data_IF_242839901059
#
_entry.id   IF_242839901059
#
_cell.length_a   1.000
_cell.length_b   1.000
_cell.length_c   1.000
_cell.angle_alpha   90.00
_cell.angle_beta   90.00
_cell.angle_gamma   90.00
#
_symmetry.space_group_name_H-M   'P 1'
#
loop_
_entity.id
_entity.type
_entity.pdbx_description
1 polymer ?
#
# COMPACT_ATOMS: atom_id res chain seq x y z
N UNK A 1 20.68 -9.83 -18.13
CA UNK A 1 20.17 -9.30 -17.04
C UNK A 1 18.53 -8.65 -17.83
N UNK A 2 17.31 -8.09 -16.94
CA UNK A 2 16.21 -7.72 -17.13
C UNK A 2 16.58 -6.68 -15.70
N UNK A 3 16.24 -5.50 -15.93
CA UNK A 3 16.01 -4.32 -15.17
C UNK A 3 14.83 -4.85 -14.10
N UNK A 4 14.86 -4.68 -12.97
CA UNK A 4 13.66 -5.44 -12.00
C UNK A 4 13.27 -3.81 -11.40
N UNK A 5 11.89 -3.17 -11.34
CA UNK A 5 11.60 -2.35 -10.77
C UNK A 5 10.51 -2.64 -9.93
N UNK A 6 10.35 -2.62 -8.79
CA UNK A 6 9.50 -3.03 -7.38
C UNK A 6 8.40 -1.68 -7.08
N UNK A 7 7.26 -1.73 -7.24
CA UNK A 7 6.44 -1.16 -6.39
C UNK A 7 6.09 -1.30 -5.09
N UNK A 8 6.45 -0.52 -4.40
CA UNK A 8 6.50 -1.45 -2.45
C UNK A 8 5.54 -0.29 -2.25
N UNK A 9 4.90 0.18 -2.92
CA UNK A 9 3.84 1.26 -2.04
C UNK A 9 2.66 0.71 -0.42
N UNK A 10 2.23 -0.39 -1.04
CA UNK A 10 1.69 -1.38 -0.18
C UNK A 10 2.31 -1.89 0.74
N UNK A 11 3.47 -2.59 0.39
CA UNK A 11 4.44 -3.48 0.92
C UNK A 11 5.68 -2.46 2.54
N UNK A 12 5.85 -1.24 2.00
CA UNK A 12 6.64 -0.45 2.98
C UNK A 12 5.81 0.05 4.07
N UNK A 13 6.59 -0.03 5.08
CA UNK A 13 5.30 0.17 6.50
C UNK A 13 4.25 -0.77 7.09
N UNK A 14 3.86 -1.79 6.25
CA UNK A 14 3.20 -2.56 6.85
C UNK A 14 3.84 -3.80 6.60
N UNK A 15 4.85 -4.60 6.15
CA UNK A 15 5.99 -5.71 6.12
C UNK A 15 6.88 -5.22 5.97
N UNK A 16 8.03 -6.45 6.51
CA UNK A 16 9.40 -6.42 6.31
C UNK A 16 9.68 -6.28 4.89
N UNK A 17 10.89 -5.36 4.50
CA UNK A 17 11.36 -5.12 2.92
C UNK A 17 12.75 -5.11 3.55
N UNK A 18 13.38 -6.19 3.36
CA UNK A 18 15.22 -5.82 2.24
C UNK A 18 15.58 -5.64 0.83
N UNK A 19 16.13 -4.88 0.56
CA UNK A 19 16.00 -4.84 -0.94
C UNK A 19 17.17 -5.46 -1.52
N UNK A 20 18.19 -6.00 -0.57
CA UNK A 20 19.16 -7.13 -1.01
C UNK A 20 18.29 -8.67 -1.20
N UNK A 21 17.46 -9.05 -0.20
CA UNK A 21 16.90 -10.14 -0.30
C UNK A 21 15.90 -10.31 -1.43
N UNK A 22 14.84 -8.89 -1.58
CA UNK A 22 14.34 -8.89 -2.90
C UNK A 22 15.27 -8.94 -4.30
N UNK A 23 16.19 -8.69 -4.13
CA UNK A 23 17.15 -8.34 -5.63
C UNK A 23 16.87 -7.39 -6.53
N UNK A 24 15.96 -6.33 -6.20
CA UNK A 24 15.06 -5.38 -6.88
C UNK A 24 16.35 -4.41 -7.26
N UNK A 25 16.13 -4.04 -8.44
CA UNK A 25 17.31 -3.23 -9.16
C UNK A 25 16.41 -1.53 -8.77
N UNK A 26 15.70 -1.25 -8.43
CA UNK A 26 15.03 -0.24 -8.11
C UNK A 26 13.57 -0.53 -7.43
N UNK A 27 13.25 0.32 -6.12
CA UNK A 27 11.75 0.36 -5.91
C UNK A 27 11.54 1.73 -5.59
N UNK A 28 10.07 1.69 -5.71
CA UNK A 28 9.31 2.90 -4.95
C UNK A 28 8.31 2.68 -4.15
N UNK A 29 8.22 4.01 -3.05
CA UNK A 29 7.35 3.73 -2.17
C UNK A 29 6.73 5.08 -1.33
N UNK A 30 5.80 4.76 -1.02
CA UNK A 30 4.65 6.11 -0.96
C UNK A 30 4.41 6.16 0.62
N UNK A 31 4.69 7.49 1.18
CA UNK A 31 4.74 7.78 3.08
C UNK A 31 3.25 7.46 3.25
N UNK A 32 2.04 8.15 2.44
CA UNK A 32 1.04 8.31 3.05
C UNK A 32 -0.12 7.01 3.69
N UNK A 33 0.44 5.96 2.89
CA UNK A 33 -0.29 4.54 3.14
C UNK A 33 0.74 3.67 4.55
N UNK A 34 0.97 2.69 4.20
CA UNK A 34 1.10 1.96 5.99
C UNK A 34 2.41 2.61 6.70
N UNK A 35 3.59 3.67 6.13
CA UNK A 35 4.45 4.72 7.02
C UNK A 35 3.60 5.27 7.95
N UNK A 36 2.33 5.61 6.96
CA UNK A 36 1.40 7.32 7.99
C UNK A 36 2.38 8.52 7.72
N UNK A 37 3.18 8.38 6.73
CA UNK A 37 3.73 9.83 6.55
C UNK A 37 3.12 11.04 5.87
N UNK A 38 3.24 12.52 5.33
CA UNK A 38 2.29 12.98 4.63
C UNK A 38 2.16 12.83 3.36
N UNK A 39 1.09 13.30 3.08
CA UNK A 39 0.60 13.39 1.79
C UNK A 39 1.80 13.67 0.26
N UNK A 40 2.10 13.61 -1.06
CA UNK A 40 2.98 14.07 -1.70
C UNK A 40 4.09 14.21 -1.28
N UNK A 41 4.61 12.98 -0.74
CA UNK A 41 5.69 12.25 0.39
C UNK A 41 5.68 10.88 -0.60
N UNK A 42 7.46 10.24 -0.59
CA UNK A 42 7.56 9.28 -0.85
C UNK A 42 9.22 9.32 -1.12
N UNK A 43 9.80 7.71 -1.43
CA UNK A 43 10.99 7.72 -1.90
C UNK A 43 11.36 6.33 -2.63
N UNK A 44 12.58 6.66 -3.55
CA UNK A 44 12.89 5.52 -4.38
C UNK A 44 14.35 5.30 -3.94
N UNK A 45 14.21 3.52 -4.14
CA UNK A 45 15.93 3.36 -3.81
C UNK A 45 16.32 2.54 -5.59
N UNK A 46 17.41 2.98 -5.62
CA UNK A 46 18.45 2.48 -6.70
C UNK A 46 19.59 1.90 -6.52
N UNK A 47 19.74 0.89 -6.66
CA UNK A 47 21.02 0.29 -6.72
C UNK A 47 22.38 0.68 -7.49
N UNK A 48 23.36 1.02 -6.69
CA UNK A 48 24.25 1.77 -7.53
C UNK A 48 25.48 0.80 -8.69
N UNK A 49 24.54 -0.39 -8.77
CA UNK A 49 25.19 -0.38 -10.11
C UNK A 49 24.99 -0.51 -11.57
N UNK A 50 23.25 -0.22 -11.30
CA UNK A 50 22.42 0.76 -12.72
C UNK A 50 22.11 2.24 -12.87
N UNK A 51 22.83 2.45 -11.50
CA UNK A 51 22.43 3.95 -11.08
C UNK A 51 22.89 5.02 -12.35
N UNK A 52 24.03 4.47 -12.79
CA UNK A 52 24.67 4.87 -14.43
C UNK A 52 24.12 4.96 -15.58
N UNK A 53 22.76 3.76 -15.65
CA UNK A 53 22.60 3.60 -16.86
C UNK A 53 21.44 4.41 -16.76
N UNK A 54 20.70 5.07 -16.01
CA UNK A 54 19.61 5.65 -15.82
C UNK A 54 19.77 7.15 -16.35
N UNK A 55 18.49 7.42 -16.66
CA UNK A 55 18.78 9.13 -16.87
C UNK A 55 17.17 9.52 -16.27
N UNK A 56 17.57 10.67 -14.90
CA UNK A 56 16.18 11.02 -14.11
C UNK A 56 15.21 11.98 -15.82
N UNK A 57 14.01 11.86 -15.28
CA UNK A 57 12.85 12.23 -16.15
C UNK A 57 12.84 14.08 -16.22
N UNK A 58 13.31 14.38 -15.34
CA UNK A 58 13.34 15.19 -15.58
C UNK A 58 14.77 16.20 -14.37
N UNK A 59 15.67 17.01 -14.84
CA UNK A 59 16.78 17.55 -14.58
C UNK A 59 16.89 19.07 -14.71
N UNK A 60 17.40 19.18 -13.00
CA UNK A 60 17.38 20.49 -12.77
C UNK A 60 18.98 20.86 -12.00
N UNK A 61 19.08 21.68 -11.16
CA UNK A 61 20.23 22.51 -10.41
C UNK A 61 20.54 21.09 -9.41
N UNK A 62 19.49 20.71 -8.78
CA UNK A 62 20.06 19.69 -8.16
C UNK A 62 20.70 18.67 -8.40
N UNK A 63 19.61 18.04 -9.24
CA UNK A 63 20.05 16.59 -10.29
C UNK A 63 20.95 16.53 -10.71
N UNK A 64 21.74 17.79 -11.31
CA UNK A 64 22.98 17.62 -12.93
C UNK A 64 23.80 19.21 -12.30
N UNK A 65 25.05 19.36 -12.51
CA UNK A 65 25.89 20.52 -12.76
C UNK A 65 25.86 20.85 -14.06
N UNK A 66 25.89 21.91 -14.55
CA UNK A 66 26.15 22.67 -15.90
C UNK A 66 27.63 23.15 -15.55
N UNK A 67 28.07 22.15 -16.83
CA UNK A 67 29.72 22.12 -16.84
C UNK A 67 30.48 22.76 -18.09
N UNK A 68 29.53 23.05 -19.10
CA UNK A 68 29.85 23.67 -20.34
C UNK A 68 28.52 24.17 -21.33
N UNK A 69 28.42 25.07 -22.16
CA UNK A 69 26.88 25.21 -22.77
C UNK A 69 26.34 24.45 -23.25
N UNK A 70 26.55 23.04 -23.64
CA UNK A 70 26.17 22.13 -24.46
C UNK A 70 26.21 20.59 -23.59
N UNK A 71 26.83 20.60 -22.18
CA UNK A 71 27.23 19.58 -21.36
C UNK A 71 26.75 19.95 -19.88
N UNK A 72 26.35 18.98 -19.42
CA UNK A 72 25.80 18.92 -17.75
C UNK A 72 26.55 17.63 -17.42
N UNK A 73 27.16 17.00 -16.12
CA UNK A 73 27.58 16.16 -15.23
C UNK A 73 25.56 15.93 -14.47
N UNK A 74 25.55 14.48 -14.47
CA UNK A 74 24.68 14.23 -13.53
C UNK A 74 25.15 14.00 -12.03
N UNK A 75 24.50 13.88 -11.07
CA UNK A 75 24.85 13.61 -9.47
C UNK A 75 25.30 11.82 -9.79
N UNK A 76 26.39 11.51 -8.81
CA UNK A 76 26.80 9.82 -8.85
C UNK A 76 26.14 9.43 -7.43
N UNK A 77 24.68 9.69 -7.55
CA UNK A 77 23.90 9.39 -6.12
C UNK A 77 22.75 9.32 -6.83
N UNK A 78 21.64 8.83 -5.77
CA UNK A 78 20.35 8.37 -6.34
C UNK A 78 19.53 10.18 -6.15
N UNK A 79 20.08 11.08 -5.60
CA UNK A 79 19.49 12.44 -5.38
C UNK A 79 19.18 13.35 -6.85
N UNK A 80 20.31 12.72 -8.08
CA UNK A 80 20.39 12.40 -9.84
C UNK A 80 18.53 12.92 -9.81
N UNK A 81 17.55 11.88 -8.87
CA UNK A 81 15.85 12.07 -8.99
C UNK A 81 15.19 13.01 -8.36
N UNK A 82 16.11 13.45 -7.61
CA UNK A 82 15.07 14.95 -6.43
C UNK A 82 15.25 15.63 -7.17
N UNK A 83 13.97 16.63 -7.10
CA UNK A 83 13.84 18.12 -7.59
C UNK A 83 14.20 18.89 -6.54
N UNK A 84 14.85 19.85 -6.60
CA UNK A 84 15.32 21.05 -5.73
C UNK A 84 14.29 21.64 -5.64
N UNK A 85 13.25 22.18 -5.36
CA UNK A 85 12.52 22.81 -4.74
C UNK A 85 11.42 21.01 -4.78
N UNK A 86 11.39 21.41 -3.55
CA UNK A 86 10.36 20.00 -2.76
C UNK A 86 9.78 20.77 -1.76
N UNK A 87 8.54 19.88 -0.79
CA UNK A 87 8.16 20.42 0.12
C UNK A 87 9.12 19.69 1.33
N UNK A 88 9.92 20.73 1.67
CA UNK A 88 11.00 20.03 2.73
C UNK A 88 9.68 19.84 3.74
N UNK A 89 8.94 20.74 4.76
CA UNK A 89 8.02 19.83 5.75
C UNK A 89 7.31 18.56 5.73
N UNK A 90 7.01 18.42 4.57
CA UNK A 90 6.70 17.28 3.97
C UNK A 90 7.42 15.83 3.98
N UNK A 91 9.03 16.20 3.34
CA UNK A 91 9.98 15.46 3.91
C UNK A 91 10.51 14.86 5.05
N UNK A 92 10.27 16.10 5.76
CA UNK A 92 10.81 16.21 7.35
C UNK A 92 9.73 14.90 7.87
N UNK A 93 8.46 15.52 8.09
CA UNK A 93 7.44 14.58 8.67
C UNK A 93 7.02 13.20 8.07
N UNK A 94 7.64 13.10 6.78
CA UNK A 94 8.25 11.70 6.59
C UNK A 94 9.10 11.06 7.30
N UNK A 95 10.33 11.26 7.39
CA UNK A 95 11.61 11.06 8.22
C UNK A 95 11.01 10.84 9.93
N UNK A 96 10.12 11.29 10.25
CA UNK A 96 9.38 11.54 11.68
C UNK A 96 8.40 10.36 11.66
N UNK A 97 7.78 10.08 10.58
CA UNK A 97 6.80 8.85 9.91
C UNK A 97 7.54 7.20 10.22
N UNK A 98 8.65 7.26 9.40
CA UNK A 98 9.78 6.29 9.21
C UNK A 98 10.52 6.42 11.08
N UNK A 99 10.69 7.22 11.55
CA UNK A 99 11.61 6.57 13.05
C UNK A 99 10.18 6.50 13.70
N UNK A 100 9.12 6.57 13.58
CA UNK A 100 8.33 6.19 14.34
C UNK A 100 7.88 4.84 14.33
N UNK A 101 7.80 4.50 12.93
CA UNK A 101 7.21 2.73 12.80
C UNK A 101 8.46 2.73 12.79
N UNK A 102 9.85 2.63 12.87
CA UNK A 102 11.02 2.12 13.18
C UNK A 102 11.35 2.03 14.61
N UNK A 103 10.83 2.98 15.93
CA UNK A 103 10.61 2.75 17.38
C UNK A 103 9.78 1.68 17.41
N UNK A 104 8.47 1.51 16.97
CA UNK A 104 7.49 0.78 17.19
C UNK A 104 8.37 -0.77 16.97
N UNK A 105 8.81 -0.78 16.00
CA UNK A 105 9.46 -1.99 15.13
C UNK A 105 8.77 -2.77 14.03
N UNK A 106 9.25 -2.67 13.15
CA UNK A 106 8.61 -3.14 11.73
C UNK A 106 7.87 -4.84 11.88
N UNK A 107 8.93 -5.55 12.47
CA UNK A 107 7.93 -7.06 12.69
C UNK A 107 7.15 -7.06 14.08
N UNK A 108 6.94 -6.25 14.76
CA UNK A 108 6.13 -6.38 16.09
C UNK A 108 4.80 -5.42 14.95
N UNK A 109 4.56 -4.17 14.18
CA UNK A 109 4.04 -4.00 13.47
C UNK A 109 3.31 -5.14 12.31
N UNK A 110 4.18 -5.40 11.74
CA UNK A 110 3.74 -6.60 10.87
C UNK A 110 3.41 -8.10 11.23
N UNK A 111 3.30 -8.35 12.42
CA UNK A 111 2.45 -9.33 13.24
C UNK A 111 1.15 -8.87 13.67
N UNK A 112 1.02 -7.62 14.35
CA UNK A 112 -0.51 -7.03 14.75
C UNK A 112 -1.41 -7.03 13.54
N UNK A 113 -0.43 -6.47 12.65
CA UNK A 113 -1.39 -6.24 11.04
C UNK A 113 -1.55 -8.16 10.61
N UNK A 114 -0.90 -8.45 10.77
CA UNK A 114 -1.66 -10.21 10.27
C UNK A 114 -2.20 -10.53 11.27
N UNK A 115 -2.36 -10.30 12.70
CA UNK A 115 -2.96 -11.24 13.94
C UNK A 115 -4.49 -10.42 12.95
N UNK A 116 -4.51 -9.46 13.16
CA UNK A 116 -6.04 -8.36 12.73
C UNK A 116 -6.84 -8.83 11.27
N UNK A 117 -6.13 -9.09 10.39
CA UNK A 117 -6.57 -9.09 9.06
C UNK A 117 -6.69 -10.72 8.89
N UNK A 118 -5.86 -11.79 9.51
CA UNK A 118 -6.32 -13.25 9.46
C UNK A 118 -7.88 -13.36 10.67
N UNK A 119 -7.73 -12.58 11.71
CA UNK A 119 -8.85 -12.55 12.91
C UNK A 119 -10.02 -12.52 11.44
N UNK A 120 -10.13 -10.96 11.25
CA UNK A 120 -11.18 -10.52 10.46
C UNK A 120 -11.22 -11.60 8.77
N UNK A 121 -10.40 -12.01 8.21
CA UNK A 121 -11.01 -13.06 6.89
C UNK A 121 -11.45 -14.23 7.68
N UNK A 122 -10.87 -14.79 8.67
CA UNK A 122 -11.79 -15.78 9.40
C UNK A 122 -13.16 -15.62 9.86
N UNK A 123 -13.42 -14.87 10.76
CA UNK A 123 -14.93 -14.52 10.84
C UNK A 123 -15.60 -13.75 9.73
N UNK A 124 -15.44 -13.24 8.73
CA UNK A 124 -16.50 -12.91 7.35
C UNK A 124 -16.15 -14.34 7.07
N UNK A 125 -15.40 -15.47 6.77
CA UNK A 125 -15.84 -16.15 6.10
C UNK A 125 -16.65 -16.84 5.99
N UNK A 126 -17.26 -17.06 7.38
CA UNK A 126 -18.23 -18.39 7.81
C UNK A 126 -19.81 -17.61 7.70
N UNK A 127 -19.46 -16.16 7.39
CA UNK A 127 -20.71 -15.38 6.82
C UNK A 127 -21.57 -15.93 5.45
N UNK A 128 -22.48 -16.74 5.57
CA UNK A 128 -23.13 -17.09 4.43
C UNK A 128 -23.07 -16.02 3.10
N UNK A 129 -22.97 -16.49 1.83
CA UNK A 129 -22.74 -15.73 0.77
C UNK A 129 -21.19 -14.50 0.79
N UNK A 130 -20.40 -14.69 1.99
CA UNK A 130 -19.20 -14.09 1.95
C UNK A 130 -18.60 -14.78 0.76
N UNK A 131 -17.53 -14.27 -0.15
CA UNK A 131 -16.14 -14.61 -0.91
C UNK A 131 -15.38 -13.64 -0.37
N UNK A 132 -13.94 -14.39 0.07
CA UNK A 132 -13.60 -13.86 0.13
C UNK A 132 -12.26 -14.11 -1.38
N UNK A 133 -11.67 -12.51 -1.90
CA UNK A 133 -11.43 -12.55 -2.78
C UNK A 133 -9.28 -11.92 -2.79
N UNK A 134 -8.82 -11.98 -1.55
CA UNK A 134 -7.52 -12.05 -2.01
C UNK A 134 -6.52 -13.70 -1.92
N UNK A 135 -5.79 -13.85 -2.28
CA UNK A 135 -4.87 -15.02 -2.82
C UNK A 135 -3.70 -15.37 -2.71
N UNK A 136 -3.07 -14.19 -1.90
CA UNK A 136 -2.13 -14.36 -1.76
C UNK A 136 -1.44 -15.44 -0.93
N UNK A 137 -0.50 -16.04 -1.04
CA UNK A 137 0.31 -17.20 -0.02
C UNK A 137 0.52 -16.46 1.61
N UNK A 138 1.24 -15.19 1.10
CA UNK A 138 1.25 -14.15 2.36
C UNK A 138 0.16 -13.30 2.04
N UNK A 139 -0.60 -12.98 3.20
CA UNK A 139 -1.85 -12.13 3.15
C UNK A 139 -1.42 -10.58 4.04
N UNK A 140 -1.38 -9.29 3.58
CA UNK A 140 -1.34 -8.26 4.42
C UNK A 140 -2.28 -8.37 5.33
N UNK A 141 -2.32 -6.55 5.72
CA UNK A 141 -3.38 -6.02 6.17
C UNK A 141 -4.50 -5.77 5.27
N UNK A 142 -4.49 -5.97 4.07
CA UNK A 142 -5.81 -5.62 3.08
C UNK A 142 -6.88 -6.89 2.94
N UNK A 143 -7.59 -6.56 3.42
CA UNK A 143 -8.70 -8.02 3.25
C UNK A 143 -10.02 -7.62 2.16
N UNK A 144 -10.21 -8.33 1.28
CA UNK A 144 -11.09 -8.12 0.39
C UNK A 144 -11.78 -8.84 0.47
N UNK A 145 -13.36 -8.64 0.08
CA UNK A 145 -14.23 -9.61 0.03
C UNK A 145 -15.73 -8.93 -0.92
N UNK A 146 -16.83 -10.04 -1.36
CA UNK A 146 -17.62 -10.00 -1.97
C UNK A 146 -19.45 -10.84 -1.40
N UNK A 147 -20.37 -10.02 -1.05
CA UNK A 147 -21.05 -10.86 -0.76
C UNK A 147 -22.38 -11.04 -1.88
N UNK A 148 -22.90 -12.35 -1.72
CA UNK A 148 -23.81 -12.68 -2.80
C UNK A 148 -25.22 -11.56 -2.96
N UNK A 149 -25.73 -11.44 -3.77
CA UNK A 149 -26.73 -10.35 -3.91
C UNK A 149 -26.46 -9.01 -3.56
N UNK A 150 -25.56 -8.66 -3.33
CA UNK A 150 -25.62 -7.23 -2.73
C UNK A 150 -24.17 -6.55 -3.23
N UNK A 151 -24.37 -5.59 -3.76
CA UNK A 151 -23.27 -4.69 -4.37
C UNK A 151 -22.10 -4.06 -3.63
N UNK A 152 -20.79 -4.17 -4.03
CA UNK A 152 -19.82 -3.53 -2.88
C UNK A 152 -19.87 -2.39 -2.14
N UNK A 153 -20.84 -1.25 -3.25
CA UNK A 153 -21.13 0.58 -3.21
C UNK A 153 -21.87 0.27 -1.85
N UNK A 154 -23.15 -0.72 -2.04
CA UNK A 154 -24.26 -0.87 -0.95
C UNK A 154 -23.51 -1.09 0.42
N UNK A 155 -22.93 -2.59 -0.05
CA UNK A 155 -22.34 -3.08 1.97
C UNK A 155 -21.46 -1.24 2.62
N UNK A 156 -20.40 -1.07 1.44
CA UNK A 156 -19.72 0.34 1.82
C UNK A 156 -20.75 1.39 2.25
N UNK A 157 -21.65 2.11 1.74
CA UNK A 157 -23.13 2.72 2.62
C UNK A 157 -23.44 2.16 3.61
N UNK A 158 -23.85 0.94 4.01
CA UNK A 158 -24.72 0.12 5.20
C UNK A 158 -23.91 0.13 6.28
N UNK A 159 -22.27 -0.26 6.22
CA UNK A 159 -21.57 -0.13 7.06
C UNK A 159 -20.66 0.89 7.57
N UNK A 160 -21.12 2.29 6.41
CA UNK A 160 -20.42 3.60 6.61
C UNK A 160 -21.67 4.39 7.45
N UNK A 161 -22.74 4.06 7.37
CA UNK A 161 -24.37 4.64 8.06
C UNK A 161 -23.86 4.36 9.63
N UNK A 162 -22.73 2.83 10.05
CA UNK A 162 -22.15 2.56 11.65
C UNK A 162 -20.80 2.74 11.62
N UNK A 163 -20.44 3.96 10.78
CA UNK A 163 -19.48 4.80 11.45
C UNK A 163 -18.27 3.86 11.01
N UNK A 164 -18.35 2.62 10.02
CA UNK A 164 -17.20 2.02 9.31
C UNK A 164 -16.53 2.53 8.18
N UNK A 165 -15.40 2.87 8.27
CA UNK A 165 -15.34 3.26 6.70
C UNK A 165 -14.16 1.90 6.19
N UNK A 166 -15.14 1.39 5.10
CA UNK A 166 -14.06 0.58 4.16
C UNK A 166 -14.33 1.91 2.21
N UNK A 167 -13.71 0.41 1.70
CA UNK A 167 -13.06 0.89 0.52
C UNK A 167 -13.76 0.21 -0.42
N UNK A 168 -14.07 0.50 -2.12
CA UNK A 168 -14.70 -0.05 -3.02
C UNK A 168 -13.30 -0.32 -3.84
N UNK A 169 -13.18 -1.33 -4.36
CA UNK A 169 -11.64 -1.70 -5.66
C UNK A 169 -12.48 -2.05 -6.74
N UNK A 170 -12.82 -1.22 -7.46
CA UNK A 170 -13.37 -1.71 -9.17
C UNK A 170 -12.60 -2.52 -10.02
N UNK A 171 -12.88 -3.63 -10.79
CA UNK A 171 -12.34 -4.41 -11.89
C UNK A 171 -10.70 -3.93 -12.77
N UNK A 172 -11.12 -2.23 -12.88
CA UNK A 172 -9.82 -1.51 -13.22
C UNK A 172 -9.02 -1.38 -12.57
N UNK A 173 -8.67 -1.33 -11.34
CA UNK A 173 -7.67 -1.34 -10.59
C UNK A 173 -6.96 -2.45 -10.71
N UNK A 174 -7.42 -3.54 -10.86
CA UNK A 174 -6.33 -4.86 -11.23
C UNK A 174 -6.94 -5.71 -12.30
N UNK A 175 -6.86 -4.60 -13.01
CA UNK A 175 -7.68 -5.30 -14.81
C UNK A 175 -7.27 -6.60 -14.97
N UNK A 176 -5.73 -7.31 -15.01
CA UNK A 176 -5.39 -8.43 -15.67
C UNK A 176 -5.66 -9.22 -14.66
N UNK A 177 -5.80 -8.94 -13.26
CA UNK A 177 -6.40 -10.48 -12.39
C UNK A 177 -8.00 -10.60 -12.30
N UNK A 178 -8.37 -9.36 -12.18
CA UNK A 178 -10.13 -8.76 -12.14
C UNK A 178 -10.34 -9.77 -13.92
N UNK A 179 -10.13 -9.33 -14.56
CA UNK A 179 -10.16 -10.13 -15.75
C UNK A 179 -10.44 -11.45 -16.30
N UNK A 180 -9.12 -11.82 -15.38
CA UNK A 180 -8.44 -13.10 -15.67
C UNK A 180 -9.66 -14.33 -14.61
N UNK A 181 -10.01 -13.71 -13.38
CA UNK A 181 -10.76 -14.33 -12.21
C UNK A 181 -12.67 -13.99 -12.42
N UNK A 182 -12.39 -12.79 -13.38
CA UNK A 182 -13.80 -12.46 -13.63
C UNK A 182 -14.39 -11.71 -12.05
N UNK A 183 -13.43 -10.88 -11.69
CA UNK A 183 -14.39 -10.27 -10.53
C UNK A 183 -14.89 -9.44 -10.67
N UNK A 184 -16.21 -9.18 -9.48
CA UNK A 184 -16.84 -7.82 -9.47
C UNK A 184 -15.86 -6.82 -9.12
N UNK A 185 -16.61 -5.82 -8.82
CA UNK A 185 -16.51 -4.58 -7.71
C UNK A 185 -16.09 -5.27 -6.07
N UNK A 186 -14.90 -5.18 -5.36
CA UNK A 186 -14.97 -6.17 -4.17
C UNK A 186 -15.06 -5.01 -3.23
N UNK A 187 -15.45 -5.20 -1.81
CA UNK A 187 -15.08 -4.32 -0.65
C UNK A 187 -13.47 -4.59 -0.40
N UNK A 188 -13.18 -3.46 0.00
CA UNK A 188 -11.84 -3.51 0.73
C UNK A 188 -11.89 -3.04 2.28
N UNK A 189 -11.24 -3.66 3.12
CA UNK A 189 -11.48 -3.85 4.40
C UNK A 189 -10.05 -3.38 5.20
N UNK A 190 -9.24 -2.64 5.48
CA UNK A 190 -7.28 -2.71 5.20
C UNK A 190 -7.47 -2.01 6.75
N UNK A 191 -6.73 -3.16 7.58
CA UNK A 191 -6.42 -2.93 9.22
C UNK A 191 -4.55 -2.49 8.96
N UNK A 192 -4.66 -1.65 9.99
CA UNK A 192 -3.67 -1.43 10.34
C UNK A 192 -2.63 -1.44 11.95
N UNK A 193 -1.83 -1.67 12.43
CA UNK A 193 -0.87 -2.00 13.62
C UNK A 193 -2.47 -1.02 14.58
N UNK A 194 -3.14 -0.07 14.27
CA UNK A 194 -3.47 0.75 15.64
C UNK A 194 -4.71 0.42 15.17
N UNK A 195 -5.27 -0.32 14.68
CA UNK A 195 -6.75 -1.17 14.71
C UNK A 195 -6.96 -1.83 15.59
N UNK A 196 -8.21 -2.25 16.36
CA UNK A 196 -8.31 -3.42 17.34
C UNK A 196 -9.02 -4.13 16.75
N UNK A 197 -9.50 -5.09 18.22
CA UNK A 197 -10.40 -6.80 18.10
C UNK A 197 -12.19 -6.05 17.89
N UNK A 198 -12.03 -5.20 18.38
CA UNK A 198 -13.69 -4.51 18.44
C UNK A 198 -14.01 -4.21 17.43
N UNK A 199 -13.23 -3.42 16.55
CA UNK A 199 -13.35 -3.10 15.39
C UNK A 199 -13.82 -3.70 14.14
N UNK A 200 -12.99 -4.67 14.13
CA UNK A 200 -13.04 -6.19 13.33
C UNK A 200 -14.17 -6.92 14.03
N UNK A 201 -14.13 -7.04 14.73
CA UNK A 201 -16.06 -7.40 14.97
C UNK A 201 -16.95 -6.77 14.81
N UNK A 202 -17.06 -5.63 14.99
CA UNK A 202 -17.81 -4.64 14.83
C UNK A 202 -18.59 -4.56 13.32
N UNK A 203 -17.32 -4.55 12.49
CA UNK A 203 -16.91 -4.55 10.92
C UNK A 203 -18.07 -6.17 10.44
N UNK A 204 -17.41 -7.08 11.16
CA UNK A 204 -18.03 -8.34 10.90
C UNK A 204 -19.77 -8.31 11.29
N UNK A 205 -19.84 -8.27 12.51
CA UNK A 205 -21.35 -7.78 12.47
C UNK A 205 -22.21 -7.09 11.84
N UNK A 206 -21.69 -5.88 11.21
CA UNK A 206 -22.04 -4.99 10.33
C UNK A 206 -22.54 -6.03 9.22
N UNK A 207 -21.97 -6.60 8.49
CA UNK A 207 -21.53 -7.41 7.34
C UNK A 207 -22.68 -8.51 7.53
N UNK A 208 -22.51 -8.76 8.83
CA UNK A 208 -23.65 -10.32 8.89
C UNK A 208 -24.96 -9.58 8.99
N UNK A 209 -25.16 -8.50 9.79
CA UNK A 209 -26.64 -7.44 9.31
C UNK A 209 -27.10 -7.55 7.73
N UNK A 210 -26.44 -7.16 7.41
CA UNK A 210 -26.84 -6.85 5.82
C UNK A 210 -27.22 -8.38 5.46
N UNK A 211 -26.08 -9.47 5.31
CA UNK A 211 -26.72 -10.99 5.12
C UNK A 211 -27.66 -11.49 5.46
N UNK A 212 -28.10 -11.27 6.65
CA UNK A 212 -29.34 -11.62 7.38
C UNK A 212 -30.69 -10.98 6.89
N UNK A 213 -30.35 -9.51 5.74
CA UNK A 213 -31.35 -8.84 5.33
C UNK A 213 -31.57 -9.53 4.01
N UNK A 214 -31.45 -10.70 3.57
CA UNK A 214 -31.73 -10.85 2.29
C UNK A 214 -32.94 -11.57 2.05
N UNK A 215 -33.56 -12.31 3.66
CA UNK A 215 -34.84 -12.62 3.14
C UNK A 215 -35.65 -11.36 3.53
#
# INVERSE_FOLDING_TARGET
>A
NVTYLLDACQSVGQLPVDVDELGCDILSATGRKYLRGPRGTGFLYVRKGILATLEPPMIDLLAAKWVAPDQYELRPDARRFENWENNYAARLGLGVAIDYALNLGIEVTWQRILELSSSLRQKLSVIDGIKLRDIGSLQGGIVTFTLEGIDATAIKELVGSQAINVSVSNPSSTLLDATRRNLPPVVRASVHYYNDEVEVVRLVDAVRAISAKKE
#
